data_IF_994220529556
#
_entry.id   IF_994220529556
#
_cell.length_a   1.000
_cell.length_b   1.000
_cell.length_c   1.000
_cell.angle_alpha   90.00
_cell.angle_beta   90.00
_cell.angle_gamma   90.00
#
_symmetry.space_group_name_H-M   'P 1'
#
loop_
_entity.id
_entity.type
_entity.pdbx_description
1 polymer ?
#
# COMPACT_ATOMS: atom_id res chain seq x y z
N UNK A 1 -29.77 -49.69 -66.16
CA UNK A 1 -29.81 -49.21 -67.29
C UNK A 1 -29.56 -47.32 -66.70
N UNK A 2 -28.12 -47.10 -66.41
CA UNK A 2 -28.45 -46.33 -65.94
C UNK A 2 -27.58 -44.86 -66.84
N UNK A 3 -28.13 -44.26 -67.68
CA UNK A 3 -27.70 -43.13 -68.17
C UNK A 3 -26.79 -42.11 -67.39
N UNK A 4 -25.68 -42.11 -67.80
CA UNK A 4 -24.59 -41.18 -67.09
C UNK A 4 -24.62 -39.99 -67.72
N UNK A 5 -25.69 -39.02 -66.86
CA UNK A 5 -25.38 -37.35 -67.95
C UNK A 5 -24.30 -36.88 -67.99
N UNK A 6 -24.23 -36.65 -69.03
CA UNK A 6 -22.99 -35.60 -69.81
C UNK A 6 -22.81 -34.36 -69.27
N UNK A 7 -21.70 -34.45 -68.85
CA UNK A 7 -21.01 -32.95 -68.69
C UNK A 7 -21.40 -32.11 -69.51
N UNK A 8 -21.66 -30.53 -69.32
CA UNK A 8 -21.84 -29.42 -70.19
C UNK A 8 -20.80 -29.18 -71.55
N UNK A 9 -20.91 -29.44 -72.64
CA UNK A 9 -20.21 -29.83 -73.73
C UNK A 9 -19.59 -28.19 -73.80
N UNK A 10 -18.62 -27.94 -74.30
CA UNK A 10 -17.65 -27.04 -74.19
C UNK A 10 -18.46 -26.30 -75.39
N UNK A 11 -18.51 -24.91 -75.42
CA UNK A 11 -18.99 -23.68 -76.51
C UNK A 11 -17.84 -24.27 -78.03
N UNK A 12 -18.91 -24.69 -78.72
CA UNK A 12 -18.22 -25.27 -80.38
C UNK A 12 -17.22 -24.35 -80.74
N UNK A 13 -17.51 -23.00 -80.65
CA UNK A 13 -16.96 -21.93 -80.99
C UNK A 13 -15.11 -21.66 -80.16
N UNK A 14 -15.22 -21.84 -79.14
CA UNK A 14 -14.44 -21.82 -77.85
C UNK A 14 -13.56 -22.94 -78.67
N UNK A 15 -13.82 -24.31 -78.78
CA UNK A 15 -13.05 -25.36 -79.05
C UNK A 15 -12.22 -25.22 -80.52
N UNK A 16 -12.99 -24.27 -81.49
CA UNK A 16 -12.58 -24.39 -82.53
C UNK A 16 -11.77 -22.64 -82.63
N UNK A 17 -11.66 -21.71 -81.72
CA UNK A 17 -10.66 -21.28 -81.51
C UNK A 17 -9.34 -21.55 -80.78
N UNK A 18 -9.55 -22.21 -79.76
CA UNK A 18 -8.40 -22.78 -79.13
C UNK A 18 -7.46 -23.98 -80.02
N UNK A 19 -8.53 -24.59 -80.85
CA UNK A 19 -7.72 -25.53 -82.00
C UNK A 19 -6.78 -24.70 -82.83
N UNK A 20 -7.25 -23.44 -83.17
CA UNK A 20 -6.39 -22.30 -84.34
C UNK A 20 -5.59 -21.81 -83.41
N UNK A 21 -5.36 -21.87 -82.39
CA UNK A 21 -4.06 -21.42 -81.58
C UNK A 21 -2.87 -21.84 -81.44
N UNK A 22 -1.75 -21.42 -82.07
CA UNK A 22 -0.69 -22.01 -82.26
C UNK A 22 0.18 -21.56 -81.32
N UNK A 23 1.46 -21.96 -80.72
CA UNK A 23 2.42 -21.62 -80.01
C UNK A 23 2.87 -20.20 -80.61
N UNK A 24 2.84 -19.91 -81.83
CA UNK A 24 3.72 -18.64 -82.51
C UNK A 24 2.29 -17.51 -82.69
N UNK A 25 1.40 -17.85 -81.95
CA UNK A 25 0.40 -16.88 -82.16
C UNK A 25 0.50 -16.36 -80.58
N UNK A 26 1.07 -16.54 -79.81
CA UNK A 26 1.53 -16.29 -78.18
C UNK A 26 2.40 -15.33 -78.43
N UNK A 27 2.67 -14.31 -77.75
CA UNK A 27 3.66 -12.79 -77.83
C UNK A 27 4.76 -14.09 -76.63
N UNK A 28 5.78 -14.03 -77.59
CA UNK A 28 7.33 -14.44 -76.80
C UNK A 28 7.17 -13.75 -76.01
N UNK A 29 7.11 -14.45 -74.40
CA UNK A 29 7.82 -13.44 -73.02
C UNK A 29 9.23 -13.98 -73.18
N UNK A 30 10.26 -13.29 -73.26
CA UNK A 30 11.77 -13.12 -72.81
C UNK A 30 11.69 -13.30 -71.03
N UNK A 31 11.83 -14.49 -70.63
CA UNK A 31 12.54 -14.51 -69.03
C UNK A 31 13.48 -14.44 -68.44
N UNK A 32 13.70 -12.97 -68.74
CA UNK A 32 15.14 -13.06 -67.61
C UNK A 32 15.42 -13.47 -65.91
N UNK A 33 15.95 -14.83 -66.18
CA UNK A 33 16.34 -15.37 -64.97
C UNK A 33 17.84 -14.66 -64.50
N UNK A 34 17.40 -13.58 -63.46
CA UNK A 34 18.04 -12.88 -62.70
C UNK A 34 18.49 -13.72 -61.60
N UNK A 35 20.18 -14.23 -62.23
CA UNK A 35 21.08 -14.82 -61.01
C UNK A 35 22.21 -13.66 -60.31
N UNK A 36 21.74 -12.71 -59.98
CA UNK A 36 22.48 -11.91 -58.90
C UNK A 36 23.48 -12.49 -58.81
N UNK A 37 24.84 -12.34 -59.02
CA UNK A 37 26.05 -12.62 -58.47
C UNK A 37 26.42 -12.64 -56.85
N UNK A 38 26.85 -12.74 -55.99
CA UNK A 38 26.79 -12.71 -54.71
C UNK A 38 27.97 -11.22 -54.29
N UNK A 39 27.29 -10.52 -53.66
CA UNK A 39 27.66 -9.08 -53.16
C UNK A 39 29.10 -9.34 -53.10
N UNK A 40 30.09 -8.36 -52.95
CA UNK A 40 30.96 -8.76 -52.54
C UNK A 40 31.30 -8.79 -51.07
N UNK A 41 30.82 -8.30 -50.27
CA UNK A 41 30.25 -7.90 -48.73
C UNK A 41 30.10 -9.65 -48.39
N UNK A 42 29.20 -10.04 -49.01
CA UNK A 42 28.52 -11.64 -48.57
C UNK A 42 29.92 -12.65 -49.30
N UNK A 43 31.21 -12.38 -50.10
CA UNK A 43 31.91 -13.57 -50.45
C UNK A 43 33.51 -12.84 -49.12
N UNK A 44 33.10 -11.81 -48.79
CA UNK A 44 34.22 -11.16 -47.83
C UNK A 44 33.76 -11.95 -46.99
N UNK A 45 32.77 -12.07 -46.11
CA UNK A 45 31.99 -12.75 -45.08
C UNK A 45 32.23 -14.57 -45.06
N UNK A 46 31.71 -14.84 -46.27
CA UNK A 46 32.28 -16.45 -46.34
C UNK A 46 33.82 -16.97 -45.55
N UNK A 47 34.56 -15.77 -46.97
CA UNK A 47 35.87 -16.40 -46.72
C UNK A 47 36.42 -15.92 -45.06
N UNK A 48 35.65 -14.88 -44.55
CA UNK A 48 36.43 -14.88 -42.96
C UNK A 48 35.66 -15.97 -41.81
N UNK A 49 34.65 -16.05 -42.08
CA UNK A 49 34.21 -17.37 -41.48
C UNK A 49 34.56 -18.94 -41.82
N UNK A 50 34.99 -18.78 -42.84
CA UNK A 50 36.01 -19.84 -43.47
C UNK A 50 37.48 -20.22 -42.77
N UNK A 51 38.02 -18.76 -42.91
CA UNK A 51 39.21 -18.71 -42.25
C UNK A 51 38.97 -18.89 -40.81
N UNK A 52 38.13 -17.96 -39.80
CA UNK A 52 37.52 -18.47 -38.52
C UNK A 52 37.44 -19.86 -38.31
N UNK A 53 36.65 -20.54 -38.81
CA UNK A 53 36.59 -22.12 -38.73
C UNK A 53 37.60 -22.60 -38.97
N UNK A 54 38.35 -22.90 -39.87
CA UNK A 54 39.62 -23.39 -40.37
C UNK A 54 40.76 -23.48 -38.89
N UNK A 55 40.44 -21.81 -38.25
CA UNK A 55 41.84 -21.50 -37.53
C UNK A 55 41.06 -22.36 -36.29
N UNK A 56 39.95 -22.76 -35.88
CA UNK A 56 39.28 -23.12 -34.60
C UNK A 56 39.55 -24.80 -34.96
N UNK A 57 39.43 -25.25 -35.93
CA UNK A 57 39.45 -26.96 -36.24
C UNK A 57 40.92 -27.28 -36.04
N UNK A 58 41.70 -26.01 -36.12
CA UNK A 58 43.51 -26.32 -36.53
C UNK A 58 43.51 -26.22 -34.90
N UNK A 59 43.10 -25.58 -34.42
CA UNK A 59 43.47 -25.21 -32.47
C UNK A 59 43.92 -25.72 -31.98
N UNK A 60 45.59 -26.17 -31.66
CA UNK A 60 45.89 -26.68 -30.64
C UNK A 60 45.66 -26.42 -28.83
N UNK A 61 44.81 -27.39 -28.85
CA UNK A 61 44.62 -26.59 -27.22
C UNK A 61 45.82 -27.26 -26.46
N UNK A 62 46.64 -28.30 -26.79
CA UNK A 62 48.05 -28.25 -26.15
C UNK A 62 49.08 -26.72 -26.06
N UNK A 63 48.67 -26.19 -26.97
CA UNK A 63 49.13 -24.11 -26.66
C UNK A 63 48.44 -23.52 -25.57
N UNK A 64 47.50 -23.82 -25.62
CA UNK A 64 46.71 -23.17 -24.21
C UNK A 64 47.90 -23.21 -22.76
N UNK A 65 48.04 -22.32 -22.34
CA UNK A 65 48.79 -21.98 -20.79
C UNK A 65 47.95 -23.40 -19.70
N UNK A 66 48.79 -24.42 -19.32
CA UNK A 66 48.07 -24.94 -18.26
C UNK A 66 47.66 -24.05 -16.92
N UNK A 67 46.53 -24.19 -16.42
CA UNK A 67 46.26 -23.17 -15.70
C UNK A 67 45.48 -25.04 -14.50
N UNK A 68 46.04 -24.47 -13.28
CA UNK A 68 45.76 -25.77 -12.66
C UNK A 68 44.72 -25.18 -12.05
N UNK A 69 43.66 -26.36 -11.91
CA UNK A 69 42.09 -25.55 -11.46
C UNK A 69 42.34 -26.39 -10.35
N UNK A 70 42.31 -25.90 -8.86
CA UNK A 70 42.51 -26.44 -7.22
C UNK A 70 40.80 -26.16 -6.90
N UNK A 71 40.62 -27.56 -6.70
CA UNK A 71 39.47 -27.45 -6.13
C UNK A 71 39.23 -27.50 -4.46
N UNK A 72 38.89 -26.46 -3.76
CA UNK A 72 39.43 -25.97 -2.68
C UNK A 72 38.06 -26.65 -1.56
N UNK A 73 38.03 -27.75 -1.35
CA UNK A 73 37.09 -28.29 -0.58
C UNK A 73 37.81 -28.42 0.86
N UNK A 74 38.02 -26.92 1.90
CA UNK A 74 38.23 -26.84 2.65
C UNK A 74 37.83 -27.86 3.94
N UNK A 75 38.44 -28.73 4.88
CA UNK A 75 38.17 -29.29 5.68
C UNK A 75 37.45 -28.28 6.83
N UNK A 76 36.15 -29.13 7.37
CA UNK A 76 35.76 -28.23 8.93
C UNK A 76 36.56 -28.01 9.46
N UNK A 77 36.91 -26.76 9.79
CA UNK A 77 38.00 -26.09 10.94
C UNK A 77 37.63 -26.68 12.37
N UNK A 78 38.19 -26.59 13.31
CA UNK A 78 38.34 -27.03 14.11
C UNK A 78 37.07 -26.68 15.09
N UNK A 79 36.78 -25.19 15.19
CA UNK A 79 35.60 -24.82 15.66
C UNK A 79 34.40 -25.29 15.40
N UNK A 80 34.06 -25.82 14.08
CA UNK A 80 33.01 -26.48 13.81
C UNK A 80 33.20 -27.70 13.65
N UNK A 81 34.03 -28.39 13.85
CA UNK A 81 33.92 -30.23 14.83
C UNK A 81 33.76 -29.67 16.31
N UNK A 82 34.18 -28.76 16.87
CA UNK A 82 33.68 -28.64 18.60
C UNK A 82 32.22 -28.30 18.79
N UNK A 83 31.89 -27.33 17.78
CA UNK A 83 30.38 -27.01 17.86
C UNK A 83 29.20 -28.59 17.51
N UNK A 84 30.00 -29.26 17.00
CA UNK A 84 29.01 -29.88 15.58
C UNK A 84 29.22 -31.49 17.40
N UNK A 85 30.05 -31.51 17.61
CA UNK A 85 30.39 -32.49 18.67
C UNK A 85 29.51 -32.09 20.10
N UNK A 86 29.45 -30.40 20.37
CA UNK A 86 28.86 -29.95 21.53
C UNK A 86 27.23 -30.33 21.43
N UNK A 87 27.04 -30.18 19.98
CA UNK A 87 25.44 -30.15 19.99
C UNK A 87 25.10 -31.42 19.80
N UNK A 88 25.72 -32.39 19.30
CA UNK A 88 26.04 -33.83 19.42
C UNK A 88 25.30 -34.56 20.86
N UNK A 89 26.56 -33.87 21.90
CA UNK A 89 25.75 -33.95 23.11
C UNK A 89 25.41 -34.12 24.13
N UNK A 90 24.96 -32.44 23.76
CA UNK A 90 23.26 -32.13 24.38
C UNK A 90 22.01 -32.61 23.89
N UNK A 91 21.90 -33.12 22.54
CA UNK A 91 20.90 -33.79 21.83
C UNK A 91 21.07 -35.09 22.58
N UNK A 92 21.96 -35.87 22.44
CA UNK A 92 21.61 -37.13 23.29
C UNK A 92 21.48 -36.56 24.86
N UNK A 93 22.16 -35.59 25.51
CA UNK A 93 22.18 -35.60 26.91
C UNK A 93 20.21 -35.22 27.13
N UNK A 94 19.71 -34.40 26.35
CA UNK A 94 18.06 -34.33 26.07
C UNK A 94 17.10 -35.37 25.85
N UNK A 95 18.04 -36.69 25.24
CA UNK A 95 17.22 -37.69 24.68
C UNK A 95 16.81 -38.46 25.42
N UNK A 96 18.29 -38.67 26.48
CA UNK A 96 18.21 -39.71 27.85
C UNK A 96 17.94 -39.19 29.01
N UNK A 97 17.12 -37.92 29.22
CA UNK A 97 16.71 -37.01 29.93
C UNK A 97 15.91 -38.01 30.69
N UNK A 98 16.00 -38.56 32.21
CA UNK A 98 14.84 -39.34 32.67
C UNK A 98 14.05 -38.33 33.13
N UNK A 99 12.75 -38.77 32.51
CA UNK A 99 11.45 -37.08 33.25
C UNK A 99 11.39 -37.86 34.86
N UNK A 100 11.45 -39.14 35.42
CA UNK A 100 11.52 -38.84 36.41
C UNK A 100 12.28 -38.44 37.98
N UNK A 101 13.21 -37.64 36.95
CA UNK A 101 14.25 -36.93 37.59
C UNK A 101 13.57 -35.37 37.84
N UNK A 102 12.44 -34.46 36.90
CA UNK A 102 11.60 -33.49 37.17
C UNK A 102 11.17 -33.67 38.54
N UNK A 103 11.08 -32.54 39.24
CA UNK A 103 10.20 -31.92 40.55
C UNK A 103 8.39 -31.98 39.99
N UNK A 104 8.04 -32.89 40.34
CA UNK A 104 6.75 -32.90 40.65
C UNK A 104 6.04 -31.25 40.77
N UNK A 105 5.58 -30.66 40.11
CA UNK A 105 4.53 -29.36 40.38
C UNK A 105 3.11 -29.57 40.49
N UNK A 106 2.70 -29.56 41.68
CA UNK A 106 1.13 -29.48 41.87
C UNK A 106 0.63 -28.02 41.13
N UNK A 107 -0.05 -28.30 40.22
CA UNK A 107 -0.75 -26.91 40.14
C UNK A 107 -2.03 -26.77 40.10
N UNK A 108 -2.35 -25.91 41.44
CA UNK A 108 -3.92 -25.38 42.00
C UNK A 108 -4.87 -24.55 41.33
N UNK A 109 -5.16 -24.84 40.78
CA UNK A 109 -6.83 -23.60 40.14
C UNK A 109 -7.47 -23.43 41.33
N UNK A 110 -7.00 -21.80 41.70
CA UNK A 110 -7.88 -21.12 42.75
C UNK A 110 -8.76 -20.71 41.96
N UNK A 111 -10.04 -21.35 42.27
CA UNK A 111 -11.59 -20.92 41.77
C UNK A 111 -12.14 -20.24 43.12
N UNK A 112 -11.95 -19.25 44.06
CA UNK A 112 -12.36 -18.54 44.95
C UNK A 112 -13.85 -18.54 45.02
N UNK A 113 -15.03 -18.75 45.70
CA UNK A 113 -16.17 -18.68 45.97
C UNK A 113 -16.02 -16.59 46.33
N UNK A 114 -17.03 -16.19 45.42
CA UNK A 114 -17.99 -15.05 45.59
C UNK A 114 -17.85 -14.90 47.21
N UNK A 115 -16.95 -13.68 47.57
CA UNK A 115 -17.54 -13.23 49.50
C UNK A 115 -18.54 -13.33 50.11
N UNK A 116 -18.83 -13.34 50.72
CA UNK A 116 -20.40 -12.57 51.94
C UNK A 116 -20.09 -11.35 51.61
N UNK A 117 -19.44 -10.50 51.08
CA UNK A 117 -19.66 -9.26 51.00
C UNK A 117 -20.06 -9.05 49.95
N UNK A 118 -19.59 -9.25 48.74
CA UNK A 118 -19.91 -9.43 47.15
C UNK A 118 -21.31 -9.70 47.35
N UNK A 119 -21.54 -10.84 47.43
CA UNK A 119 -23.29 -11.39 47.34
C UNK A 119 -24.05 -10.56 47.99
N UNK A 120 -23.91 -9.88 49.19
CA UNK A 120 -24.83 -9.35 50.09
C UNK A 120 -24.83 -7.95 49.15
N UNK A 121 -23.70 -7.19 48.59
CA UNK A 121 -23.61 -6.18 47.63
C UNK A 121 -24.47 -6.31 46.76
N UNK A 122 -24.83 -7.52 45.68
CA UNK A 122 -25.15 -7.60 44.55
C UNK A 122 -26.88 -8.20 45.47
N UNK A 123 -27.40 -8.46 46.63
CA UNK A 123 -28.63 -8.33 46.64
C UNK A 123 -29.31 -7.13 46.84
N UNK A 124 -28.30 -6.18 47.61
CA UNK A 124 -28.87 -4.80 47.89
C UNK A 124 -29.26 -3.92 46.28
N UNK A 125 -28.57 -4.49 45.22
CA UNK A 125 -28.35 -3.18 44.07
C UNK A 125 -29.74 -4.43 43.40
N UNK A 126 -29.68 -5.83 43.08
CA UNK A 126 -31.03 -6.51 42.87
C UNK A 126 -32.13 -6.20 43.57
N UNK A 127 -32.46 -5.93 44.92
CA UNK A 127 -33.86 -5.14 45.74
C UNK A 127 -33.77 -3.85 45.38
N UNK A 128 -32.55 -3.01 45.00
CA UNK A 128 -32.96 -1.90 44.37
C UNK A 128 -33.58 -1.44 43.23
N UNK A 129 -32.94 -2.16 42.35
CA UNK A 129 -33.44 -2.45 41.04
C UNK A 129 -34.98 -2.66 41.07
N UNK A 130 -35.23 -3.89 41.63
CA UNK A 130 -36.65 -4.73 42.00
C UNK A 130 -37.91 -3.09 42.79
N UNK A 131 -37.57 -2.44 43.72
CA UNK A 131 -38.37 -0.97 44.02
C UNK A 131 -38.00 0.42 42.85
N UNK A 132 -37.75 0.26 41.98
CA UNK A 132 -37.10 1.51 40.93
C UNK A 132 -38.22 0.47 39.98
N UNK A 133 -38.00 -0.53 39.29
CA UNK A 133 -39.08 -1.08 38.65
C UNK A 133 -40.61 -0.76 39.39
N UNK A 134 -40.55 -1.46 40.01
CA UNK A 134 -42.41 -1.56 40.96
C UNK A 134 -42.64 0.06 41.08
N UNK A 135 -41.95 0.85 40.89
CA UNK A 135 -42.01 2.32 41.34
C UNK A 135 -43.34 2.89 40.44
N UNK A 136 -44.64 3.31 41.33
CA UNK A 136 -45.61 3.73 40.54
C UNK A 136 -45.37 5.58 40.56
N UNK A 137 -45.08 5.62 39.31
CA UNK A 137 -45.24 7.42 38.56
C UNK A 137 -46.82 7.85 39.53
N UNK A 138 -47.45 7.13 39.43
CA UNK A 138 -49.12 7.83 39.84
C UNK A 138 -48.94 8.40 41.11
N UNK A 139 -48.06 7.53 41.98
CA UNK A 139 -48.08 7.96 43.27
C UNK A 139 -47.26 9.00 43.46
N UNK A 140 -46.41 9.64 43.02
CA UNK A 140 -46.18 11.20 43.14
C UNK A 140 -46.99 11.88 43.33
N UNK A 141 -46.91 12.84 44.02
CA UNK A 141 -48.06 14.36 44.39
C UNK A 141 -47.89 14.82 43.40
N UNK A 142 -48.70 15.80 42.54
CA UNK A 142 -48.91 16.67 41.93
C UNK A 142 -48.30 18.06 42.47
N UNK A 143 -47.36 18.49 41.44
CA UNK A 143 -46.54 19.95 42.40
C UNK A 143 -46.83 20.64 40.91
N UNK A 144 -47.15 22.43 40.99
CA UNK A 144 -47.05 22.85 39.91
C UNK A 144 -45.98 23.60 40.14
N UNK A 145 -44.95 23.26 38.78
CA UNK A 145 -43.61 24.47 39.04
C UNK A 145 -43.79 25.69 38.61
N UNK A 146 -43.48 26.17 39.67
CA UNK A 146 -43.35 27.91 39.30
C UNK A 146 -42.36 28.54 38.90
N UNK A 147 -42.31 28.74 37.67
CA UNK A 147 -41.42 29.72 36.66
C UNK A 147 -41.69 30.60 36.69
N UNK A 148 -40.75 31.37 37.73
CA UNK A 148 -40.57 32.84 37.64
C UNK A 148 -39.92 33.78 36.75
N UNK A 149 -41.10 33.62 35.47
CA UNK A 149 -40.95 35.25 34.55
C UNK A 149 -40.98 36.34 35.15
N UNK A 150 -40.18 36.84 35.77
CA UNK A 150 -40.53 38.21 36.00
C UNK A 150 -39.97 39.32 34.81
N UNK A 151 -41.12 40.54 34.31
CA UNK A 151 -40.71 41.29 33.68
C UNK A 151 -39.62 42.05 34.07
N UNK A 152 -38.99 42.73 32.96
CA UNK A 152 -38.15 43.77 33.69
C UNK A 152 -38.98 44.73 34.07
N UNK A 153 -38.21 45.55 35.04
CA UNK A 153 -38.82 46.57 35.61
C UNK A 153 -38.48 47.98 35.22
N UNK A 154 -39.38 48.76 34.84
CA UNK A 154 -38.95 50.09 34.85
C UNK A 154 -37.51 50.42 34.60
N UNK A 155 -37.14 50.44 36.00
CA UNK A 155 -35.57 51.23 36.42
C UNK A 155 -34.63 49.89 35.41
N UNK A 156 -34.58 48.79 35.32
CA UNK A 156 -34.23 48.39 34.21
C UNK A 156 -33.97 48.18 32.73
N UNK A 157 -34.98 48.95 32.59
CA UNK A 157 -35.26 49.78 30.69
C UNK A 157 -34.73 50.44 30.64
N UNK A 158 -34.65 51.74 32.37
CA UNK A 158 -34.14 52.84 31.81
C UNK A 158 -32.59 52.63 32.00
N UNK A 159 -32.39 52.31 32.71
CA UNK A 159 -31.16 51.88 32.71
C UNK A 159 -29.90 51.16 31.61
N UNK A 160 -30.84 50.43 31.26
CA UNK A 160 -30.57 50.02 29.74
C UNK A 160 -30.35 50.89 28.84
N UNK A 161 -31.64 51.83 28.41
CA UNK A 161 -31.76 52.72 27.67
C UNK A 161 -30.30 54.09 27.56
N UNK A 162 -30.15 53.96 28.77
CA UNK A 162 -29.05 55.10 29.69
C UNK A 162 -28.14 54.52 28.49
N UNK A 163 -27.89 53.41 29.14
CA UNK A 163 -26.42 52.99 29.04
C UNK A 163 -26.27 52.67 27.33
N UNK A 164 -27.45 52.42 26.72
CA UNK A 164 -27.23 52.20 24.91
C UNK A 164 -27.05 53.93 24.50
N UNK A 165 -28.08 54.76 24.95
CA UNK A 165 -27.09 56.07 24.48
C UNK A 165 -25.88 56.47 25.00
N UNK A 166 -25.47 56.15 25.73
CA UNK A 166 -24.12 56.40 26.29
C UNK A 166 -23.18 55.81 25.53
N UNK A 167 -23.55 54.17 25.14
CA UNK A 167 -22.65 53.70 24.17
C UNK A 167 -22.21 53.96 22.77
N UNK A 168 -23.96 54.81 22.29
CA UNK A 168 -24.06 55.23 20.62
C UNK A 168 -23.62 56.74 20.87
N UNK A 169 -23.49 57.69 21.93
CA UNK A 169 -22.46 58.69 21.91
C UNK A 169 -21.41 58.22 21.92
N UNK A 170 -20.54 57.67 22.44
CA UNK A 170 -19.19 56.98 22.32
C UNK A 170 -18.66 56.50 20.84
N UNK A 171 -19.88 55.40 20.21
CA UNK A 171 -19.32 54.85 19.11
C UNK A 171 -19.36 55.90 17.70
N UNK A 172 -20.52 56.83 17.75
CA UNK A 172 -20.66 57.77 16.83
C UNK A 172 -19.84 59.25 17.34
N UNK A 173 -18.87 59.51 18.12
CA UNK A 173 -17.90 60.21 18.75
C UNK A 173 -17.55 60.90 17.23
N UNK A 174 -17.58 61.92 16.95
CA UNK A 174 -16.38 62.97 16.21
C UNK A 174 -15.34 63.21 16.76
N UNK A 175 -14.05 62.38 16.79
CA UNK A 175 -12.96 62.95 17.18
C UNK A 175 -12.37 64.11 16.84
N UNK A 176 -12.65 64.81 15.82
CA UNK A 176 -12.33 65.95 15.38
C UNK A 176 -12.86 67.30 15.68
N UNK A 177 -14.04 67.08 16.52
CA UNK A 177 -14.68 68.11 17.57
C UNK A 177 -13.55 68.30 18.88
N UNK A 178 -12.74 67.90 18.72
CA UNK A 178 -12.03 67.73 20.01
C UNK A 178 -10.76 68.95 19.76
N UNK A 179 -10.96 70.06 20.55
CA UNK A 179 -10.29 71.27 20.55
C UNK A 179 -8.20 70.34 20.53
N UNK A 180 -7.24 71.02 19.92
CA UNK A 180 -6.14 70.45 20.10
C UNK A 180 -5.82 71.49 21.07
N UNK A 181 -5.45 70.52 22.14
CA UNK A 181 -4.47 71.13 22.81
C UNK A 181 -2.68 70.94 23.76
N UNK A 182 -1.77 71.90 23.12
CA UNK A 182 -0.39 71.48 23.07
C UNK A 182 -0.30 71.26 24.71
N UNK A 183 0.62 70.17 24.68
CA UNK A 183 1.19 69.50 26.15
C UNK A 183 2.54 69.89 26.23
N UNK A 184 2.71 71.16 27.47
CA UNK A 184 4.11 71.51 27.57
C UNK A 184 4.37 70.55 28.37
N UNK A 185 5.46 69.54 28.29
CA UNK A 185 5.95 68.50 29.43
C UNK A 185 7.37 69.45 29.76
N UNK A 186 7.24 69.88 31.28
CA UNK A 186 8.15 70.15 32.25
C UNK A 186 9.04 69.47 32.30
N UNK A 187 9.53 69.16 31.93
CA UNK A 187 11.22 68.42 32.83
C UNK A 187 11.99 69.51 32.67
N UNK A 188 11.74 69.74 33.81
CA UNK A 188 12.83 70.70 34.63
C UNK A 188 14.39 69.66 35.13
N UNK A 189 15.26 69.91 34.62
CA UNK A 189 16.68 68.80 35.09
C UNK A 189 16.77 69.35 36.36
N UNK A 190 17.39 68.38 37.21
CA UNK A 190 17.30 68.86 38.94
C UNK A 190 19.12 69.32 38.61
N UNK A 191 19.10 71.21 38.94
CA UNK A 191 20.10 71.29 39.44
C UNK A 191 20.72 70.97 40.53
N UNK A 192 22.31 70.47 40.73
CA UNK A 192 22.84 69.60 41.29
C UNK A 192 23.24 71.50 42.12
N UNK A 193 23.13 70.98 43.78
CA UNK A 193 24.03 71.61 44.44
C UNK A 193 24.51 71.19 45.57
N UNK A 194 25.88 71.37 45.86
CA UNK A 194 27.18 71.03 46.67
C UNK A 194 27.02 71.63 47.99
#
# INVERSE_FOLDING_TARGET
MATKAALPSADPQLLGAISKATPESLHHVQTDVKNPLPSKEAIAQEKTEQELMSGIEGFDAGKLKPTETQEKNPLPDPSAIEQEKRECEMRHSIGDFNKSKLRHSQTEVKNPLPSTEAINLEKQEVEKIQEIEGFKKDSLKHTEPTVKNVLPDQDTLDAEKKEQELKDGVTNFNRNSLKKTTTEEKNALPSSRG
#
